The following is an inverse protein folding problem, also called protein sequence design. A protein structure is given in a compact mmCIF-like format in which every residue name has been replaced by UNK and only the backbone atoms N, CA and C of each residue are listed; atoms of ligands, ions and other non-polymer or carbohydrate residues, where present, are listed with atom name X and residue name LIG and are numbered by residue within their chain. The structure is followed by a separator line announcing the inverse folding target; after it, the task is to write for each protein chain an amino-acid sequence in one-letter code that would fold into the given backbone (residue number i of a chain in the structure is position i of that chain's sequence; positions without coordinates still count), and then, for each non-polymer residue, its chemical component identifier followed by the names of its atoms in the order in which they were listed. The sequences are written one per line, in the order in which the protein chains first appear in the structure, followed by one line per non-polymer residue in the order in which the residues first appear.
data_IF_012026749926
#
_entry.id   IF_012026749926
#
_cell.length_a   1.000
_cell.length_b   1.000
_cell.length_c   1.000
_cell.angle_alpha   90.00
_cell.angle_beta   90.00
_cell.angle_gamma   90.00
#
_symmetry.space_group_name_H-M   'P 1'
#
loop_
_entity.id
_entity.type
_entity.pdbx_description
1 polymer ?
#
# COMPACT_ATOMS: atom_id res chain seq x y z
N UNK A 1 4.48 4.64 -19.86
CA UNK A 1 4.45 3.33 -19.52
C UNK A 1 5.50 2.94 -18.71
N UNK A 2 5.10 1.62 -18.13
CA UNK A 2 5.87 1.77 -16.59
C UNK A 2 7.11 1.28 -16.80
N UNK A 3 8.38 1.65 -16.35
CA UNK A 3 10.01 1.09 -17.27
C UNK A 3 9.36 -0.37 -16.48
N UNK A 4 9.82 -1.20 -17.12
CA UNK A 4 10.10 -2.42 -16.54
C UNK A 4 11.38 -2.78 -15.83
N UNK A 5 11.38 -3.06 -14.63
CA UNK A 5 12.63 -3.43 -14.10
C UNK A 5 12.55 -5.21 -14.28
N UNK A 6 13.77 -5.12 -14.77
CA UNK A 6 14.54 -6.20 -15.12
C UNK A 6 15.08 -6.80 -13.56
N UNK A 7 14.62 -8.48 -12.94
CA UNK A 7 15.04 -8.71 -11.85
C UNK A 7 14.32 -9.62 -11.28
N UNK A 8 14.71 -10.64 -10.63
CA UNK A 8 14.12 -11.17 -9.73
C UNK A 8 14.02 -11.17 -8.40
N UNK A 9 13.16 -11.42 -7.84
CA UNK A 9 13.42 -11.97 -6.09
C UNK A 9 12.81 -9.80 -5.47
N UNK A 10 12.72 -10.10 -4.03
CA UNK A 10 11.65 -8.81 -3.66
C UNK A 10 11.99 -7.48 -3.57
N UNK A 11 13.48 -7.27 -4.18
CA UNK A 11 13.89 -5.62 -4.43
C UNK A 11 13.53 -5.27 -5.96
N UNK A 12 13.35 -6.18 -6.64
CA UNK A 12 12.92 -6.32 -7.78
C UNK A 12 11.40 -6.23 -8.21
N UNK A 13 10.73 -6.97 -7.06
CA UNK A 13 9.18 -6.18 -6.75
C UNK A 13 9.33 -5.66 -6.21
N UNK A 14 10.06 -4.59 -5.58
CA UNK A 14 10.09 -3.06 -4.33
C UNK A 14 9.80 -2.12 -5.61
N UNK A 15 11.06 -2.15 -6.39
CA UNK A 15 11.59 -1.29 -7.29
C UNK A 15 10.06 -1.46 -8.50
N UNK A 16 9.73 -2.24 -8.61
CA UNK A 16 8.05 -2.38 -9.75
C UNK A 16 7.02 -1.76 -8.76
N UNK A 17 6.84 -1.78 -7.96
CA UNK A 17 5.84 -1.17 -6.75
C UNK A 17 5.89 -0.01 -6.68
N UNK A 18 7.03 0.56 -7.05
CA UNK A 18 7.40 1.98 -6.58
C UNK A 18 7.06 2.95 -7.87
N UNK A 19 7.11 2.25 -8.94
CA UNK A 19 6.70 2.46 -10.27
C UNK A 19 5.45 2.04 -10.99
N UNK A 20 4.84 1.60 -10.06
CA UNK A 20 3.19 1.48 -10.09
C UNK A 20 2.72 2.99 -9.95
N UNK A 21 1.45 3.16 -11.06
CA UNK A 21 0.59 4.65 -10.65
C UNK A 21 -0.42 3.96 -10.02
N UNK A 22 -0.89 5.13 -8.90
CA UNK A 22 -2.09 4.51 -8.37
C UNK A 22 -3.39 4.43 -9.17
N UNK A 23 -4.68 3.55 -8.65
CA UNK A 23 -5.13 3.33 -9.46
C UNK A 23 -6.18 4.59 -9.44
N UNK A 24 -6.69 5.18 -10.46
CA UNK A 24 -7.81 6.40 -10.58
C UNK A 24 -9.05 5.73 -11.02
N UNK A 25 -10.12 6.06 -10.03
CA UNK A 25 -11.66 5.86 -10.51
C UNK A 25 -11.79 6.68 -11.90
N UNK A 26 -12.76 5.91 -12.51
CA UNK A 26 -13.35 6.94 -13.66
C UNK A 26 -14.66 6.93 -13.91
N UNK A 27 -15.51 7.90 -14.37
CA UNK A 27 -16.75 8.14 -14.56
C UNK A 27 -16.82 6.82 -16.03
N UNK A 28 -16.10 7.43 -17.20
CA UNK A 28 -16.00 6.08 -18.08
C UNK A 28 -15.43 5.02 -17.94
N UNK A 29 -15.87 3.98 -18.70
CA UNK A 29 -15.54 2.59 -18.85
C UNK A 29 -14.02 2.89 -19.76
N UNK A 30 -12.97 2.21 -18.97
CA UNK A 30 -11.54 1.89 -19.54
C UNK A 30 -11.32 0.62 -18.96
N UNK A 31 -9.64 0.41 -19.99
CA UNK A 31 -9.43 -1.24 -19.17
C UNK A 31 -8.74 -0.70 -18.31
N UNK A 32 -8.73 -1.67 -17.50
CA UNK A 32 -7.87 -2.02 -15.95
C UNK A 32 -6.48 -2.81 -16.00
N UNK A 33 -5.82 -2.07 -16.89
CA UNK A 33 -4.01 -2.78 -17.12
C UNK A 33 -3.63 -3.66 -16.28
N UNK A 34 -3.22 -3.18 -14.75
CA UNK A 34 -3.18 -4.01 -13.75
C UNK A 34 -3.85 -5.11 -13.70
N UNK A 35 -5.01 -5.40 -13.76
CA UNK A 35 -5.48 -6.79 -13.62
C UNK A 35 -6.08 -7.28 -15.63
N UNK A 36 -5.22 -6.56 -16.58
CA UNK A 36 -5.31 -7.27 -17.49
C UNK A 36 -7.31 -7.31 -18.53
N UNK A 37 -8.27 -6.57 -17.46
CA UNK A 37 -9.36 -6.66 -17.75
C UNK A 37 -9.73 -5.55 -18.57
N UNK A 38 -10.58 -5.42 -19.59
CA UNK A 38 -11.53 -4.52 -20.47
C UNK A 38 -12.40 -3.59 -19.47
N UNK A 39 -12.61 -4.03 -18.88
CA UNK A 39 -13.58 -3.51 -17.88
C UNK A 39 -13.63 -4.05 -16.64
N UNK A 40 -13.66 -3.10 -15.71
CA UNK A 40 -13.64 -3.34 -13.78
C UNK A 40 -14.29 -2.66 -13.48
N UNK A 41 -15.60 -2.81 -12.01
CA UNK A 41 -15.97 -1.82 -11.27
C UNK A 41 -15.65 -2.58 -9.95
N UNK A 42 -15.62 -1.71 -9.11
CA UNK A 42 -15.13 -1.96 -7.79
C UNK A 42 -16.59 -1.97 -6.91
N UNK A 43 -17.19 -3.27 -6.47
CA UNK A 43 -18.04 -3.39 -5.90
C UNK A 43 -18.34 -3.91 -4.97
N UNK A 44 -17.35 -4.93 -4.01
CA UNK A 44 -17.08 -5.66 -3.16
C UNK A 44 -17.34 -5.95 -1.67
N UNK A 45 -17.15 -4.02 -1.38
CA UNK A 45 -17.05 -3.93 -0.20
C UNK A 45 -17.45 -2.58 0.10
N UNK A 46 -18.98 -2.47 0.01
CA UNK A 46 -20.25 -1.45 0.35
C UNK A 46 -20.18 -0.82 1.42
N UNK A 47 -19.85 -2.08 2.59
CA UNK A 47 -20.16 -1.31 4.37
C UNK A 47 -18.73 -0.60 4.50
N UNK A 48 -17.81 -0.45 4.02
CA UNK A 48 -16.32 0.50 4.30
C UNK A 48 -15.98 1.07 3.02
N UNK A 49 -16.91 0.87 1.64
CA UNK A 49 -16.33 2.06 0.37
C UNK A 49 -17.39 2.38 -0.37
N UNK A 50 -17.22 3.61 0.50
CA UNK A 50 -18.33 4.54 -0.34
C UNK A 50 -18.94 4.24 -1.73
N UNK A 51 -18.26 4.63 -2.65
CA UNK A 51 -18.20 4.22 -4.28
C UNK A 51 -18.37 2.75 -4.44
N UNK A 52 -18.09 1.59 -3.88
CA UNK A 52 -18.47 0.27 -4.19
C UNK A 52 -20.06 0.75 -3.76
N UNK A 53 -20.73 1.10 -2.42
CA UNK A 53 -22.00 1.16 -2.02
C UNK A 53 -23.04 1.90 -3.56
N UNK A 54 -22.49 3.10 -3.88
CA UNK A 54 -23.08 3.99 -5.23
C UNK A 54 -22.78 3.41 -6.44
N UNK A 55 -21.97 2.21 -6.63
CA UNK A 55 -22.12 0.90 -7.33
C UNK A 55 -23.49 0.35 -7.65
N UNK A 56 -23.66 -0.08 -6.18
CA UNK A 56 -24.96 -1.02 -5.90
C UNK A 56 -26.20 -0.15 -6.20
N UNK A 57 -25.63 1.11 -5.77
CA UNK A 57 -27.22 2.06 -6.10
C UNK A 57 -27.47 2.17 -7.48
N UNK A 58 -26.32 2.66 -8.37
CA UNK A 58 -26.62 2.25 -10.02
C UNK A 58 -26.98 0.89 -10.01
N UNK A 59 -26.53 -0.20 -9.76
CA UNK A 59 -27.55 -1.58 -10.16
C UNK A 59 -28.34 -1.85 -9.94
N UNK A 60 -28.90 -1.36 -8.71
CA UNK A 60 -30.14 -1.38 -7.95
C UNK A 60 -31.40 -0.94 -8.93
N UNK A 61 -31.04 0.42 -9.08
CA UNK A 61 -31.91 1.36 -9.99
C UNK A 61 -32.53 0.56 -11.43
N UNK A 62 -31.25 0.22 -11.96
CA UNK A 62 -31.06 -0.22 -13.40
C UNK A 62 -32.00 -1.71 -13.39
N UNK A 63 -31.84 -2.50 -12.25
CA UNK A 63 -32.81 -3.91 -11.85
C UNK A 63 -34.13 -3.49 -11.97
N UNK A 64 -34.30 -2.70 -10.86
CA UNK A 64 -35.46 -1.88 -10.66
C UNK A 64 -36.89 -1.35 -12.02
N UNK A 65 -35.58 -0.60 -13.03
CA UNK A 65 -36.65 -0.17 -13.76
C UNK A 65 -36.17 1.42 -13.75
N UNK A 66 -35.50 1.68 -12.45
CA UNK A 66 -35.69 3.22 -11.95
C UNK A 66 -34.49 3.81 -12.80
N UNK A 67 -34.37 5.40 -12.37
CA UNK A 67 -33.29 6.22 -12.98
C UNK A 67 -32.33 6.13 -12.41
N UNK A 68 -31.28 5.59 -13.02
CA UNK A 68 -29.85 5.75 -12.13
C UNK A 68 -29.25 6.91 -11.96
N UNK A 69 -28.45 7.03 -11.32
CA UNK A 69 -27.40 8.78 -11.00
C UNK A 69 -27.02 8.84 -12.32
N UNK A 70 -26.93 10.09 -12.69
CA UNK A 70 -26.03 10.66 -14.33
C UNK A 70 -24.98 10.65 -13.97
N UNK A 71 -24.07 10.77 -14.97
CA UNK A 71 -22.81 10.96 -15.17
C UNK A 71 -22.10 11.60 -14.11
N UNK A 72 -22.83 13.10 -14.15
CA UNK A 72 -22.29 14.21 -13.51
C UNK A 72 -22.45 13.90 -12.02
N UNK A 73 -23.55 13.42 -11.57
CA UNK A 73 -23.64 13.02 -9.68
C UNK A 73 -23.18 12.18 -9.53
N UNK A 74 -22.34 11.30 -10.21
CA UNK A 74 -21.71 9.93 -10.06
C UNK A 74 -20.06 10.50 -9.89
N UNK A 75 -19.92 11.62 -10.75
CA UNK A 75 -18.56 12.17 -10.70
C UNK A 75 -18.60 12.96 -9.57
N UNK A 76 -19.37 14.02 -9.10
CA UNK A 76 -19.52 14.76 -7.42
C UNK A 76 -19.61 13.65 -6.92
N UNK A 77 -20.22 12.34 -6.48
CA UNK A 77 -19.85 11.16 -5.77
C UNK A 77 -18.09 11.26 -5.22
N UNK A 78 -17.47 10.95 -6.49
CA UNK A 78 -16.61 10.27 -6.88
C UNK A 78 -15.45 11.39 -6.53
N UNK A 79 -15.87 12.80 -6.58
CA UNK A 79 -14.90 13.65 -5.96
C UNK A 79 -14.91 14.20 -4.63
N UNK A 80 -15.77 13.76 -4.20
CA UNK A 80 -16.33 13.87 -2.58
C UNK A 80 -15.90 12.61 -1.75
N UNK A 81 -15.49 11.57 -2.19
CA UNK A 81 -14.86 10.29 -1.98
C UNK A 81 -13.54 10.32 -2.01
N UNK A 82 -13.07 10.97 -2.83
CA UNK A 82 -11.59 10.80 -3.29
C UNK A 82 -10.74 11.81 -2.60
N UNK A 83 -11.67 13.62 -2.37
CA UNK A 83 -11.23 14.46 -1.37
C UNK A 83 -10.63 13.74 -0.09
N UNK A 84 -11.27 12.54 0.29
CA UNK A 84 -11.06 12.19 1.45
C UNK A 84 -10.40 10.62 1.95
N UNK A 85 -10.22 10.22 0.87
CA UNK A 85 -9.58 9.12 0.66
C UNK A 85 -7.97 9.11 1.24
N UNK A 86 -7.66 9.73 0.74
CA UNK A 86 -5.81 9.81 1.33
C UNK A 86 -5.95 10.11 2.64
N UNK A 87 -6.49 11.04 3.23
CA UNK A 87 -6.39 11.24 4.73
C UNK A 87 -7.00 9.56 5.41
N UNK A 88 -7.74 9.39 5.35
CA UNK A 88 -8.17 7.79 5.55
C UNK A 88 -6.94 6.71 5.34
N UNK A 89 -6.55 6.78 4.34
CA UNK A 89 -5.03 6.11 4.04
C UNK A 89 -4.37 6.04 4.46
N UNK A 90 -4.24 7.43 5.19
CA UNK A 90 -2.77 8.10 5.74
C UNK A 90 -3.63 7.55 7.46
N UNK A 91 -4.37 7.77 7.95
CA UNK A 91 -4.52 7.06 9.23
C UNK A 91 -5.00 5.69 9.85
N UNK A 92 -4.70 4.65 8.31
CA UNK A 92 -5.17 3.31 8.48
C UNK A 92 -3.87 3.05 8.35
N UNK A 93 -2.81 4.05 7.96
CA UNK A 93 -1.32 3.49 7.50
C UNK A 93 -0.97 3.97 9.12
N UNK A 94 -0.73 4.73 9.85
CA UNK A 94 -0.53 5.38 11.05
C UNK A 94 -0.98 4.62 11.88
N UNK A 95 -1.98 4.35 12.30
CA UNK A 95 -2.60 3.35 13.02
C UNK A 95 -1.94 1.89 12.68
N UNK A 96 -1.98 1.22 12.01
CA UNK A 96 -1.28 -0.24 11.67
C UNK A 96 0.21 0.28 12.31
N UNK A 97 0.77 0.96 12.11
CA UNK A 97 2.04 1.24 12.51
C UNK A 97 2.24 1.12 13.55
N UNK A 98 1.72 2.16 14.59
CA UNK A 98 1.46 2.38 15.93
C UNK A 98 1.16 0.84 16.82
N UNK A 99 0.18 -0.39 16.11
CA UNK A 99 -0.16 -1.44 16.69
C UNK A 99 0.97 -1.98 16.59
N UNK A 100 2.08 -2.08 15.22
CA UNK A 100 2.95 -3.39 15.13
C UNK A 100 4.30 -2.51 16.39
N UNK A 101 4.64 -0.72 16.15
CA UNK A 101 5.72 -0.77 17.16
C UNK A 101 5.16 -1.17 18.84
N UNK A 102 4.30 -0.75 19.31
CA UNK A 102 3.55 -1.74 20.41
C UNK A 102 4.01 -3.11 20.43
N UNK A 103 3.32 -3.77 19.36
CA UNK A 103 3.61 -4.97 19.80
C UNK A 103 5.54 -5.53 19.55
N UNK A 104 6.21 -4.77 19.03
CA UNK A 104 7.89 -4.23 18.86
C UNK A 104 7.99 -4.43 20.28
N UNK A 105 7.69 -3.03 21.00
CA UNK A 105 7.83 -2.93 22.12
C UNK A 105 7.65 -4.02 23.44
N UNK A 106 6.86 -4.76 23.57
CA UNK A 106 6.26 -5.81 23.98
C UNK A 106 6.54 -6.86 23.89
N UNK A 107 7.52 -7.51 23.02
CA UNK A 107 7.59 -8.97 22.10
C UNK A 107 9.30 -8.89 21.88
N UNK A 108 9.69 -7.71 21.41
CA UNK A 108 10.80 -7.32 20.55
C UNK A 108 10.67 -7.98 19.64
N UNK A 109 11.76 -8.24 18.40
CA UNK A 109 12.22 -8.76 17.17
C UNK A 109 13.49 -9.11 16.76
N UNK A 110 13.77 -9.80 16.35
CA UNK A 110 15.15 -10.65 15.91
C UNK A 110 14.57 -12.04 14.76
N UNK A 111 14.32 -11.40 13.35
CA UNK A 111 14.18 -12.30 12.05
C UNK A 111 14.48 -11.34 10.78
N UNK A 112 14.42 -12.10 9.74
CA UNK A 112 15.09 -11.52 8.61
C UNK A 112 14.55 -10.47 7.89
N UNK A 113 15.56 -10.21 7.49
CA UNK A 113 15.52 -8.57 6.65
C UNK A 113 15.57 -8.95 5.24
N UNK A 114 15.13 -8.69 4.35
CA UNK A 114 15.81 -8.26 2.77
C UNK A 114 16.05 -6.92 2.43
N UNK A 115 17.01 -6.83 1.94
CA UNK A 115 17.55 -5.40 1.78
C UNK A 115 17.08 -5.06 0.16
N UNK A 116 16.11 -4.55 0.25
CA UNK A 116 15.50 -3.75 -1.08
C UNK A 116 15.99 -2.89 -1.70
N UNK A 117 16.37 -1.61 -1.00
CA UNK A 117 17.12 -0.45 -1.40
C UNK A 117 18.06 -0.23 -0.63
N UNK A 118 18.70 0.91 -1.31
CA UNK A 118 20.19 1.77 -0.49
C UNK A 118 19.82 3.29 -0.73
N UNK A 119 20.30 3.63 0.24
CA UNK A 119 20.23 4.61 0.32
C UNK A 119 21.34 5.71 0.68
N UNK A 120 21.83 6.09 0.38
CA UNK A 120 23.63 7.22 1.40
C UNK A 120 24.15 6.26 2.49
N UNK A 121 24.28 4.95 2.14
CA UNK A 121 25.28 4.19 3.09
C UNK A 121 23.90 3.40 3.75
N UNK A 122 23.29 3.44 4.07
CA UNK A 122 22.07 3.02 4.62
C UNK A 122 21.49 1.89 3.72
N UNK A 123 21.05 0.52 3.94
CA UNK A 123 19.82 -0.10 3.84
C UNK A 123 18.77 0.17 4.04
N UNK A 124 17.01 -0.09 3.44
CA UNK A 124 16.57 -0.02 3.07
C UNK A 124 15.83 -1.95 3.65
N UNK A 125 15.60 -2.28 4.40
CA UNK A 125 15.31 -3.66 4.48
C UNK A 125 13.73 -4.25 4.97
N UNK A 126 13.14 -4.80 4.35
CA UNK A 126 11.46 -5.30 4.42
C UNK A 126 11.74 -6.55 5.20
N UNK A 127 10.79 -6.19 6.31
CA UNK A 127 10.89 -7.43 7.11
C UNK A 127 9.51 -8.04 6.72
N UNK A 128 9.49 -9.14 6.48
CA UNK A 128 8.53 -9.68 5.74
C UNK A 128 7.05 -10.27 6.66
N UNK A 129 7.57 -10.59 8.05
CA UNK A 129 6.97 -10.76 9.10
C UNK A 129 6.24 -9.61 9.73
N UNK A 130 6.65 -8.94 9.40
CA UNK A 130 5.86 -7.37 10.13
C UNK A 130 5.44 -6.50 9.17
N UNK A 131 5.40 -6.73 7.95
CA UNK A 131 5.11 -6.02 7.24
C UNK A 131 5.46 -4.59 7.35
N UNK A 132 6.73 -4.17 7.99
CA UNK A 132 7.79 -3.16 7.84
C UNK A 132 8.60 -2.85 7.06
N UNK A 133 9.25 -2.14 6.83
CA UNK A 133 10.40 -1.37 6.34
C UNK A 133 11.59 -1.13 7.78
N UNK A 134 12.91 -1.22 7.74
CA UNK A 134 13.50 -0.63 8.43
C UNK A 134 14.62 -0.08 7.41
N UNK A 135 15.32 1.02 8.32
CA UNK A 135 16.75 1.87 7.68
C UNK A 135 17.36 1.28 8.48
N UNK A 136 18.70 0.88 7.80
CA UNK A 136 19.84 0.66 9.21
C UNK A 136 21.03 0.92 8.00
N UNK A 137 22.20 0.99 9.31
CA UNK A 137 23.29 1.33 8.47
C UNK A 137 24.03 0.29 8.07
N UNK A 138 24.68 0.50 6.29
CA UNK A 138 25.10 -0.95 5.84
C UNK A 138 27.06 -0.92 6.59
N UNK A 139 27.40 -1.62 6.91
CA UNK A 139 29.18 -1.54 7.41
C UNK A 139 29.68 -2.02 6.40
N UNK A 140 29.03 -2.89 5.39
CA UNK A 140 29.37 -4.15 4.48
C UNK A 140 28.66 -3.53 2.89
N UNK A 141 29.08 -4.16 2.14
CA UNK A 141 27.83 -3.62 0.68
C UNK A 141 27.34 -5.68 0.24
N UNK A 142 25.88 -5.33 0.92
CA UNK A 142 25.78 -6.57 0.62
C UNK A 142 24.72 -6.31 -0.29
N UNK A 143 24.71 -7.39 -1.59
CA UNK A 143 23.61 -7.35 -2.52
C UNK A 143 22.36 -7.16 -2.36
N UNK A 144 21.68 -6.82 -3.40
CA UNK A 144 20.12 -6.31 -3.29
C UNK A 144 19.54 -7.63 -2.74
N UNK A 145 18.57 -7.76 -2.16
CA UNK A 145 17.75 -8.81 -2.26
C UNK A 145 18.29 -10.27 -1.11
N UNK A 146 19.48 -9.47 -0.97
CA UNK A 146 19.92 -10.42 0.43
C UNK A 146 19.18 -10.18 1.18
N UNK A 147 19.22 -11.49 2.23
CA UNK A 147 18.85 -11.67 3.62
C UNK A 147 19.98 -11.25 4.49
N UNK A 148 19.08 -10.79 5.74
CA UNK A 148 20.12 -10.63 7.02
C UNK A 148 19.43 -10.62 8.21
N UNK A 149 19.74 -10.78 9.41
CA UNK A 149 18.96 -10.77 10.68
C UNK A 149 18.93 -9.36 11.44
N UNK A 150 18.01 -9.06 11.28
CA UNK A 150 17.85 -7.67 12.10
C UNK A 150 16.84 -7.86 13.24
N UNK A 151 17.79 -7.50 14.65
CA UNK A 151 16.82 -7.41 15.64
C UNK A 151 16.61 -5.93 16.03
N UNK A 152 14.88 -5.33 16.81
CA UNK A 152 14.44 -4.64 16.75
C UNK A 152 15.06 -3.97 18.44
N UNK A 153 15.58 -2.25 18.41
CA UNK A 153 16.45 -1.87 19.65
C UNK A 153 15.45 -1.41 20.22
N UNK A 154 14.34 -0.23 19.29
CA UNK A 154 13.77 0.77 20.57
C UNK A 154 12.48 1.16 19.40
N UNK A 155 11.43 2.10 19.58
CA UNK A 155 10.36 2.50 19.55
C UNK A 155 10.05 4.12 19.64
N UNK A 156 9.96 4.46 18.74
CA UNK A 156 9.50 6.03 19.12
C UNK A 156 7.86 6.02 18.89
N UNK A 157 6.92 5.43 19.59
CA UNK A 157 5.35 5.65 19.69
C UNK A 157 4.48 6.96 19.03
N UNK A 158 5.48 8.23 19.40
CA UNK A 158 4.72 9.41 19.05
C UNK A 158 5.46 9.62 17.67
N UNK A 159 6.52 9.74 17.51
CA UNK A 159 6.62 10.09 15.67
C UNK A 159 6.72 8.43 14.68
N UNK A 160 6.24 7.53 15.12
CA UNK A 160 5.75 6.33 14.90
C UNK A 160 6.91 5.91 14.13
N UNK A 161 8.21 5.77 14.67
CA UNK A 161 9.66 5.47 14.25
C UNK A 161 10.49 4.36 15.07
N UNK A 162 10.63 3.41 14.80
CA UNK A 162 11.59 2.24 14.81
C UNK A 162 12.63 2.11 14.72
N UNK A 163 13.73 1.74 15.35
CA UNK A 163 15.04 1.82 15.44
C UNK A 163 15.45 -0.14 15.17
N UNK A 164 16.23 -0.53 14.54
CA UNK A 164 16.70 -1.20 14.20
C UNK A 164 18.70 -1.61 14.16
N UNK A 165 19.09 -3.03 14.39
CA UNK A 165 20.23 -3.04 14.17
C UNK A 165 20.45 -4.27 12.80
N UNK A 166 21.48 -4.60 12.20
CA UNK A 166 21.94 -5.31 11.69
C UNK A 166 22.51 -6.65 13.32
N UNK A 167 22.29 -8.20 12.80
CA UNK A 167 23.03 -8.72 13.78
C UNK A 167 24.13 -9.81 13.60
#
# INVERSE_FOLDING_TARGET
PARRVEGEGLAAMWEQRKALKRAQLKAVPAPHKGLGLPLYAQVTSPLRRYLDLVAHQQLRAWLKGERPLSQAEVLERVGAAEAVADLVREAERKSKLHWTLLHLEAKGYEGPGVLVERRGGQGVFLLPELGLTAQVALPKALPLSAEARLRFLEADLPALEARFALV
#
